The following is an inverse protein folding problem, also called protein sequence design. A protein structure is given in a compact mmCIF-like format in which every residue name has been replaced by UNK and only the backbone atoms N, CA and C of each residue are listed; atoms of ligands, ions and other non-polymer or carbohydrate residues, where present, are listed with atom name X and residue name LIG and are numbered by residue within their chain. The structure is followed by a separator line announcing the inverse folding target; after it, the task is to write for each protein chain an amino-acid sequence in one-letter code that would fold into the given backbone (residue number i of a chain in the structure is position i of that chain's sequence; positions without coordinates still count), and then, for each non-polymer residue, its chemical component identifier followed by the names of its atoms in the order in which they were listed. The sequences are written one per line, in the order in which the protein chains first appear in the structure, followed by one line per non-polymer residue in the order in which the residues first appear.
data_IF_626695294440
#
_entry.id   IF_626695294440
#
_cell.length_a   1.000
_cell.length_b   1.000
_cell.length_c   1.000
_cell.angle_alpha   90.00
_cell.angle_beta   90.00
_cell.angle_gamma   90.00
#
_symmetry.space_group_name_H-M   'P 1'
#
loop_
_entity.id
_entity.type
_entity.pdbx_description
1 polymer ?
#
# COMPACT_ATOMS: atom_id res chain seq x y z
N UNK A 1 2.18 7.67 -11.95
CA UNK A 1 3.57 7.41 -11.46
C UNK A 1 4.07 6.62 -10.33
N UNK A 2 4.17 5.54 -9.90
CA UNK A 2 3.97 4.97 -9.16
C UNK A 2 5.15 5.65 -7.92
N UNK A 3 4.57 6.34 -6.80
CA UNK A 3 5.89 7.26 -6.09
C UNK A 3 6.20 5.99 -4.72
N UNK A 4 7.36 5.43 -4.99
CA UNK A 4 7.99 4.72 -4.01
C UNK A 4 8.37 5.39 -3.03
N UNK A 5 7.84 5.24 -1.54
CA UNK A 5 7.93 5.24 -0.16
C UNK A 5 8.50 5.29 0.70
N UNK A 6 9.35 5.87 0.93
CA UNK A 6 10.83 5.63 1.89
C UNK A 6 10.42 4.86 3.23
N UNK A 7 9.67 5.32 4.04
CA UNK A 7 9.05 4.83 4.82
C UNK A 7 8.58 3.25 5.29
N UNK A 8 9.00 2.48 4.11
CA UNK A 8 8.71 1.21 3.99
C UNK A 8 10.11 0.50 3.45
N UNK A 9 10.70 1.31 3.70
CA UNK A 9 12.14 0.02 3.49
C UNK A 9 13.05 -0.98 4.67
N UNK A 10 13.40 -1.38 4.05
CA UNK A 10 13.97 -2.34 5.55
C UNK A 10 13.02 -2.86 5.92
N UNK A 11 11.78 -3.59 5.37
CA UNK A 11 10.85 -4.55 6.48
C UNK A 11 11.60 -5.62 7.31
N UNK A 12 11.67 -5.80 8.70
CA UNK A 12 12.36 -6.60 9.04
C UNK A 12 11.53 -7.99 10.13
N UNK A 13 9.97 -7.73 9.98
CA UNK A 13 8.96 -8.65 10.73
C UNK A 13 8.08 -9.44 9.78
N UNK A 14 9.13 -10.85 10.01
CA UNK A 14 8.06 -11.74 8.60
C UNK A 14 6.94 -12.23 8.88
N UNK A 15 5.85 -12.35 8.13
CA UNK A 15 4.30 -12.40 8.19
C UNK A 15 4.14 -13.42 7.22
N UNK A 16 3.26 -14.46 7.60
CA UNK A 16 2.87 -15.01 6.25
C UNK A 16 1.01 -14.70 6.27
N UNK A 17 0.85 -14.28 4.62
CA UNK A 17 -0.53 -13.89 4.27
C UNK A 17 -0.79 -14.83 3.03
N UNK A 18 -1.77 -15.64 3.23
CA UNK A 18 -2.57 -16.34 1.91
C UNK A 18 -2.93 -15.68 0.80
N UNK A 19 -2.61 -15.89 -0.04
CA UNK A 19 -3.19 -15.39 -1.30
C UNK A 19 -3.78 -16.54 -1.96
N UNK A 20 -5.11 -15.73 -2.72
CA UNK A 20 -5.86 -16.57 -4.03
C UNK A 20 -4.82 -16.30 -5.15
N UNK A 21 -4.55 -17.73 -6.35
CA UNK A 21 -3.47 -17.81 -6.94
C UNK A 21 -3.80 -16.70 -8.56
N UNK A 22 -5.16 -15.84 -8.69
CA UNK A 22 -5.23 -14.42 -9.40
C UNK A 22 -4.55 -13.23 -8.70
N UNK A 23 -4.88 -13.11 -7.05
CA UNK A 23 -4.59 -11.86 -6.86
C UNK A 23 -2.60 -11.62 -6.77
N UNK A 24 -2.65 -13.14 -6.49
CA UNK A 24 -0.76 -13.27 -6.03
C UNK A 24 0.07 -12.96 -7.60
N UNK A 25 -0.71 -13.57 -8.95
CA UNK A 25 0.03 -13.10 -10.36
C UNK A 25 -0.54 -11.77 -10.70
N UNK A 26 -1.28 -11.30 -10.24
CA UNK A 26 -1.42 -10.13 -10.69
C UNK A 26 -0.47 -8.96 -9.81
N UNK A 27 -0.30 -9.13 -8.15
CA UNK A 27 0.70 -8.45 -7.65
C UNK A 27 2.09 -8.78 -8.14
N UNK A 28 2.37 -9.89 -8.44
CA UNK A 28 4.01 -10.17 -9.14
C UNK A 28 3.86 -9.55 -10.29
N UNK A 29 2.97 -9.86 -11.21
CA UNK A 29 3.03 -8.80 -12.63
C UNK A 29 3.35 -7.59 -12.35
N UNK A 30 2.85 -6.88 -11.37
CA UNK A 30 2.81 -5.44 -11.55
C UNK A 30 4.31 -5.01 -10.52
N UNK A 31 4.37 -5.82 -9.47
CA UNK A 31 6.15 -6.02 -8.97
C UNK A 31 6.85 -6.46 -10.24
N UNK A 32 6.46 -7.35 -10.86
CA UNK A 32 8.15 -6.96 -11.80
C UNK A 32 8.30 -5.93 -12.97
N UNK A 33 6.94 -5.58 -13.10
CA UNK A 33 7.09 -4.08 -13.84
C UNK A 33 7.35 -2.82 -13.53
N UNK A 34 7.23 -2.72 -12.24
CA UNK A 34 7.87 -1.85 -11.39
C UNK A 34 9.65 -1.75 -10.60
N UNK A 35 9.76 -3.01 -10.90
CA UNK A 35 11.37 -3.60 -10.72
C UNK A 35 11.14 -3.31 -9.33
N UNK A 36 10.10 -3.66 -8.16
CA UNK A 36 10.55 -3.72 -6.84
C UNK A 36 10.54 -5.27 -6.46
N UNK A 37 10.69 -5.65 -5.57
CA UNK A 37 10.46 -7.02 -4.73
C UNK A 37 9.03 -6.83 -4.35
N UNK A 38 8.19 -8.26 -4.37
CA UNK A 38 7.25 -8.52 -4.42
C UNK A 38 6.80 -7.98 -2.93
N UNK A 39 7.68 -8.29 -1.99
CA UNK A 39 7.18 -7.89 -0.42
C UNK A 39 7.11 -6.02 -0.57
N UNK A 40 7.78 -5.56 -1.08
CA UNK A 40 7.42 -3.93 -1.45
C UNK A 40 6.29 -3.84 -1.99
N UNK A 41 5.80 -4.56 -3.00
CA UNK A 41 4.95 -4.11 -3.48
C UNK A 41 3.50 -4.84 -3.10
N UNK A 42 3.30 -5.72 -2.10
CA UNK A 42 2.61 -5.51 -0.78
C UNK A 42 2.87 -4.62 -0.41
N UNK A 43 3.85 -4.04 0.54
CA UNK A 43 3.62 -3.07 1.53
C UNK A 43 2.95 -1.38 0.77
N UNK A 44 3.42 -1.28 -0.14
CA UNK A 44 2.99 -0.19 -0.78
C UNK A 44 1.82 -0.62 -1.17
N UNK A 45 1.19 -1.32 -0.96
CA UNK A 45 -0.08 -1.38 -1.47
C UNK A 45 -1.17 -1.16 -0.30
N UNK A 46 -0.61 -2.02 0.96
CA UNK A 46 -1.04 -1.90 2.24
C UNK A 46 -1.14 -0.34 2.48
N UNK A 47 0.27 0.27 2.67
CA UNK A 47 0.66 2.10 2.65
C UNK A 47 -0.89 2.60 1.86
N UNK A 48 -0.67 2.18 0.45
CA UNK A 48 -1.89 3.22 -0.04
C UNK A 48 -3.22 3.30 0.40
N UNK A 49 -3.49 2.47 0.84
CA UNK A 49 -4.95 2.11 1.89
C UNK A 49 -5.15 2.68 3.04
N UNK A 50 -4.36 2.61 3.73
CA UNK A 50 -3.97 3.64 5.23
C UNK A 50 -3.54 5.19 4.42
N UNK A 51 -3.28 5.72 3.83
CA UNK A 51 -2.81 6.98 3.90
C UNK A 51 -4.32 7.55 2.52
N UNK A 52 -5.06 6.63 1.96
CA UNK A 52 -6.39 7.25 1.63
C UNK A 52 -7.03 7.39 2.58
N UNK A 53 -7.41 6.61 3.78
CA UNK A 53 -8.35 6.20 5.07
C UNK A 53 -7.96 7.69 5.89
N UNK A 54 -6.61 7.93 6.13
CA UNK A 54 -6.79 8.93 6.90
C UNK A 54 -6.69 10.82 6.30
N UNK A 55 -6.49 10.40 4.84
CA UNK A 55 -6.81 11.80 3.77
C UNK A 55 -7.97 11.67 3.93
N UNK A 56 -8.91 10.78 4.07
CA UNK A 56 -10.35 10.81 4.03
C UNK A 56 -10.91 11.26 5.33
N UNK A 57 -10.35 10.48 6.91
CA UNK A 57 -10.85 11.21 8.31
C UNK A 57 -10.09 12.85 8.15
N UNK A 58 -9.07 13.12 7.71
CA UNK A 58 -8.78 14.52 7.74
C UNK A 58 -9.93 15.47 7.55
N UNK A 59 -10.17 15.22 5.67
CA UNK A 59 -11.35 15.74 5.06
C UNK A 59 -13.08 15.85 5.79
N UNK A 60 -13.15 14.79 6.43
CA UNK A 60 -14.63 14.67 7.33
C UNK A 60 -14.25 15.89 8.72
N UNK A 61 -13.28 15.98 8.84
CA UNK A 61 -13.50 16.76 10.75
C UNK A 61 -12.68 18.03 9.68
N UNK A 62 -12.48 18.14 8.78
CA UNK A 62 -12.19 19.86 8.21
C UNK A 62 -13.80 20.28 7.71
N UNK A 63 -14.69 19.02 7.23
CA UNK A 63 -16.02 19.70 6.66
C UNK A 63 -16.83 19.67 8.15
N UNK A 64 -16.71 19.39 8.61
CA UNK A 64 -17.57 19.42 10.37
C UNK A 64 -17.45 20.26 10.95
N UNK A 65 -16.07 21.27 10.99
CA UNK A 65 -16.21 22.74 11.65
C UNK A 65 -16.60 23.73 10.62
N UNK A 66 -16.77 23.68 9.33
CA UNK A 66 -17.63 24.53 9.00
C UNK A 66 -19.33 24.76 8.54
N UNK A 67 -20.07 23.62 9.25
CA UNK A 67 -21.03 23.74 9.50
C UNK A 67 -22.05 24.57 10.85
#
# INVERSE_FOLDING_TARGET
MFSIDKTLINPNMPVTVRFSSVLYEWLRNKADKEEISFNQMVLQCCKYVMDEEERNAEIKETGDLHE
#
